data_IF_081620565128
#
_entry.id   IF_081620565128
#
_cell.length_a   1.000
_cell.length_b   1.000
_cell.length_c   1.000
_cell.angle_alpha   90.00
_cell.angle_beta   90.00
_cell.angle_gamma   90.00
#
_symmetry.space_group_name_H-M   'P 1'
#
loop_
_entity.id
_entity.type
_entity.pdbx_description
1 polymer ?
#
# COMPACT_ATOMS: atom_id res chain seq x y z
N UNK A 1 -53.30 14.31 -16.61
CA UNK A 1 -52.25 14.22 -16.01
C UNK A 1 -51.07 12.84 -15.94
N UNK A 2 -50.60 12.75 -17.04
CA UNK A 2 -49.68 11.55 -17.43
C UNK A 2 -48.30 11.38 -16.73
N UNK A 3 -48.17 10.60 -15.03
CA UNK A 3 -47.02 10.49 -14.60
C UNK A 3 -46.21 9.53 -15.09
N UNK A 4 -44.81 9.79 -16.31
CA UNK A 4 -44.26 9.36 -16.75
C UNK A 4 -43.12 8.76 -15.55
N UNK A 5 -43.07 7.60 -14.58
CA UNK A 5 -41.96 6.87 -13.66
C UNK A 5 -40.79 6.24 -14.53
N UNK A 6 -39.42 7.13 -14.70
CA UNK A 6 -38.56 6.81 -15.13
C UNK A 6 -38.28 5.86 -13.79
N UNK A 7 -38.30 4.35 -13.64
CA UNK A 7 -37.48 3.62 -13.18
C UNK A 7 -36.16 3.26 -13.63
N UNK A 8 -35.00 4.39 -12.62
CA UNK A 8 -33.55 4.23 -12.56
C UNK A 8 -33.20 2.66 -12.49
N UNK A 9 -32.66 1.95 -12.72
CA UNK A 9 -32.07 0.36 -12.69
C UNK A 9 -31.13 0.34 -11.90
N UNK A 10 -30.97 0.05 -10.60
CA UNK A 10 -30.38 0.37 -8.86
C UNK A 10 -28.85 -0.78 -10.02
N UNK A 11 -27.97 0.18 -10.40
CA UNK A 11 -26.80 -0.32 -10.32
C UNK A 11 -26.01 -0.81 -9.46
N UNK A 12 -26.43 -0.82 -8.14
CA UNK A 12 -25.87 -1.30 -7.08
C UNK A 12 -25.74 -2.87 -6.42
N UNK A 13 -25.94 -3.86 -7.35
CA UNK A 13 -25.58 -4.96 -7.20
C UNK A 13 -24.60 -5.82 -7.92
N UNK A 14 -23.40 -5.11 -8.78
CA UNK A 14 -22.09 -5.98 -8.96
C UNK A 14 -21.18 -6.04 -7.89
N UNK A 15 -20.98 -5.13 -7.30
CA UNK A 15 -20.57 -5.87 -5.55
C UNK A 15 -21.12 -6.71 -4.73
N UNK A 16 -22.51 -7.04 -5.05
CA UNK A 16 -23.00 -8.06 -3.54
C UNK A 16 -23.03 -9.47 -3.86
N UNK A 17 -21.49 -9.39 -4.71
CA UNK A 17 -21.24 -11.31 -5.22
C UNK A 17 -20.71 -11.95 -4.15
N UNK A 18 -21.67 -13.16 -4.29
CA UNK A 18 -21.15 -14.29 -3.19
C UNK A 18 -19.75 -14.13 -2.43
N UNK A 19 -19.94 -14.90 -1.41
CA UNK A 19 -18.59 -15.15 -0.69
C UNK A 19 -17.82 -16.45 -1.59
N UNK A 20 -17.07 -16.08 -2.05
CA UNK A 20 -15.73 -16.88 -3.05
C UNK A 20 -15.74 -18.15 -2.15
N UNK A 21 -15.64 -19.20 -2.68
CA UNK A 21 -15.15 -20.37 -1.72
C UNK A 21 -13.73 -20.26 -1.24
N UNK A 22 -12.94 -20.17 -0.32
CA UNK A 22 -11.68 -20.10 0.12
C UNK A 22 -10.82 -20.62 -1.22
N UNK A 23 -10.46 -19.53 -1.38
CA UNK A 23 -10.12 -19.47 -3.01
C UNK A 23 -8.84 -20.07 -2.91
N UNK A 24 -8.59 -21.30 -3.02
CA UNK A 24 -7.44 -21.99 -3.58
C UNK A 24 -5.98 -21.27 -4.36
N UNK A 25 -5.23 -21.04 -3.41
CA UNK A 25 -3.94 -19.96 -3.85
C UNK A 25 -3.94 -19.65 -5.43
N UNK A 26 -4.82 -19.01 -6.14
CA UNK A 26 -4.70 -18.58 -7.70
C UNK A 26 -3.13 -18.58 -8.10
N UNK A 27 -2.48 -19.64 -8.23
CA UNK A 27 -1.17 -19.29 -9.01
C UNK A 27 -1.20 -18.61 -10.62
N UNK A 28 -1.17 -17.43 -10.26
CA UNK A 28 -0.84 -16.58 -11.62
C UNK A 28 0.01 -17.57 -12.75
N UNK A 29 -0.26 -17.80 -13.81
CA UNK A 29 0.90 -18.07 -14.67
C UNK A 29 1.25 -17.45 -15.05
N UNK A 30 2.19 -16.57 -14.63
CA UNK A 30 3.20 -14.96 -15.04
C UNK A 30 3.67 -15.15 -16.28
N UNK A 31 4.09 -16.38 -17.31
CA UNK A 31 4.24 -17.11 -18.31
C UNK A 31 3.10 -16.33 -19.50
N UNK A 32 1.77 -16.13 -19.38
CA UNK A 32 0.80 -16.08 -20.14
C UNK A 32 0.29 -14.75 -20.26
N UNK A 33 -0.76 -14.15 -20.80
CA UNK A 33 -1.28 -12.92 -20.86
C UNK A 33 -2.37 -13.77 -20.28
N UNK A 34 -3.29 -12.57 -18.91
CA UNK A 34 -4.38 -13.20 -17.88
C UNK A 34 -5.20 -13.61 -18.69
N UNK A 35 -5.78 -12.48 -19.51
CA UNK A 35 -6.83 -12.89 -20.66
C UNK A 35 -6.66 -12.91 -22.15
N UNK A 36 -7.36 -13.58 -22.82
CA UNK A 36 -7.44 -12.98 -24.13
C UNK A 36 -8.05 -12.11 -25.06
N UNK A 37 -8.25 -10.96 -23.84
CA UNK A 37 -8.98 -9.97 -24.02
C UNK A 37 -7.86 -8.64 -23.84
N UNK A 38 -6.88 -9.18 -23.39
CA UNK A 38 -5.89 -8.42 -23.31
C UNK A 38 -5.33 -7.16 -24.63
N UNK A 39 -5.61 -5.82 -24.38
CA UNK A 39 -5.37 -5.20 -25.89
C UNK A 39 -3.87 -4.23 -25.09
N UNK A 40 -2.86 -4.16 -25.96
CA UNK A 40 -1.84 -3.52 -25.65
C UNK A 40 -2.33 -1.58 -25.79
N UNK A 41 -1.70 -1.16 -24.72
CA UNK A 41 -2.04 0.48 -24.81
C UNK A 41 0.12 1.52 -24.66
N UNK A 42 -0.79 1.85 -26.37
CA UNK A 42 0.75 2.73 -27.07
C UNK A 42 1.43 1.72 -27.51
N UNK A 43 2.68 2.37 -27.56
CA UNK A 43 3.57 1.71 -27.90
C UNK A 43 4.97 0.98 -27.24
N UNK A 44 4.92 -0.45 -27.34
CA UNK A 44 6.05 -1.10 -26.35
C UNK A 44 7.54 -0.26 -26.82
N UNK A 45 8.21 -0.14 -25.48
CA UNK A 45 10.10 0.71 -25.28
C UNK A 45 10.68 -0.38 -24.56
N UNK A 46 11.97 -0.44 -25.73
CA UNK A 46 12.81 -1.26 -25.71
C UNK A 46 13.64 -0.56 -24.50
N UNK A 47 14.38 -1.48 -23.87
CA UNK A 47 15.56 -0.98 -22.63
C UNK A 47 16.37 -1.76 -22.52
N UNK A 48 17.74 -1.41 -22.74
CA UNK A 48 19.00 -2.21 -22.49
C UNK A 48 19.42 -1.77 -21.11
N UNK A 49 20.00 -2.29 -20.48
CA UNK A 49 20.38 -2.42 -18.69
C UNK A 49 21.61 -1.47 -18.94
N UNK A 50 22.46 -0.70 -19.47
CA UNK A 50 22.89 0.09 -19.72
C UNK A 50 22.87 1.66 -19.40
N UNK A 51 21.22 1.69 -20.02
CA UNK A 51 21.09 2.34 -19.94
C UNK A 51 19.07 3.10 -19.52
N UNK A 52 19.22 1.71 -18.48
CA UNK A 52 17.77 1.28 -18.04
C UNK A 52 17.43 2.94 -17.06
N UNK A 53 16.79 3.29 -17.39
CA UNK A 53 15.78 4.73 -16.51
C UNK A 53 15.55 4.17 -14.85
N UNK A 54 16.08 5.17 -14.12
CA UNK A 54 16.23 4.91 -12.98
C UNK A 54 15.11 4.77 -12.26
N UNK A 55 13.40 5.14 -12.65
CA UNK A 55 12.21 4.70 -12.61
C UNK A 55 11.97 3.22 -12.48
N UNK A 56 12.94 2.61 -13.73
CA UNK A 56 12.53 0.84 -13.54
C UNK A 56 13.44 0.07 -12.50
N UNK A 57 14.65 1.02 -11.88
CA UNK A 57 15.50 0.51 -11.04
C UNK A 57 14.95 0.48 -9.28
N UNK A 58 13.64 1.33 -9.45
CA UNK A 58 12.89 1.54 -8.09
C UNK A 58 12.22 0.42 -8.37
N UNK A 59 11.18 0.65 -6.73
CA UNK A 59 9.60 -0.15 -6.99
C UNK A 59 8.67 0.52 -7.26
N UNK A 60 7.89 0.12 -8.38
CA UNK A 60 6.75 0.51 -8.66
C UNK A 60 5.69 -0.84 -9.36
N UNK A 61 4.61 -0.46 -8.79
CA UNK A 61 3.51 -1.17 -9.63
C UNK A 61 2.82 -0.80 -10.72
N UNK A 62 2.47 -1.73 -11.60
CA UNK A 62 1.01 -1.83 -12.97
C UNK A 62 0.20 -0.90 -11.93
N UNK A 63 0.01 0.35 -12.99
CA UNK A 63 -1.55 0.68 -12.63
C UNK A 63 -2.85 0.16 -12.23
N UNK A 64 -4.07 0.44 -11.84
CA UNK A 64 -4.93 -0.29 -11.42
C UNK A 64 -5.75 -0.38 -12.90
N UNK A 65 -5.98 -1.83 -13.25
CA UNK A 65 -6.24 -2.07 -14.67
C UNK A 65 -5.02 -2.20 -16.04
N UNK A 66 -4.30 -1.83 -15.38
CA UNK A 66 -3.02 -2.43 -16.29
C UNK A 66 -1.96 -3.46 -15.92
N UNK A 67 -1.66 -4.01 -16.82
CA UNK A 67 -0.46 -5.27 -16.54
C UNK A 67 1.00 -5.30 -17.50
N UNK A 68 1.50 -5.01 -17.04
CA UNK A 68 2.90 -5.05 -17.66
C UNK A 68 3.59 -6.29 -18.30
N UNK A 69 3.73 -6.20 -19.83
CA UNK A 69 4.58 -7.61 -20.48
C UNK A 69 5.91 -7.17 -20.44
N UNK A 70 6.70 -7.82 -19.72
CA UNK A 70 8.15 -7.76 -19.82
C UNK A 70 8.47 -8.82 -20.86
N UNK A 71 9.21 -8.78 -22.15
CA UNK A 71 9.97 -9.54 -22.71
C UNK A 71 11.99 -9.36 -22.99
N UNK A 72 12.44 -10.15 -22.52
CA UNK A 72 13.84 -10.19 -22.84
C UNK A 72 14.44 -10.92 -23.79
N UNK A 73 15.09 -9.69 -24.63
CA UNK A 73 15.09 -9.85 -26.28
C UNK A 73 16.71 -10.67 -25.89
N UNK A 74 17.19 -10.28 -24.81
CA UNK A 74 19.20 -10.57 -25.14
C UNK A 74 19.36 -10.91 -23.59
N UNK A 75 20.46 -11.66 -23.72
CA UNK A 75 21.25 -11.89 -22.67
C UNK A 75 20.19 -12.08 -21.09
N UNK A 76 20.90 -11.69 -20.08
CA UNK A 76 20.49 -12.23 -18.60
C UNK A 76 19.62 -10.57 -17.72
N UNK A 77 18.34 -10.84 -17.55
CA UNK A 77 17.53 -10.21 -16.77
C UNK A 77 17.26 -10.22 -15.30
N UNK A 78 17.59 -9.59 -14.22
CA UNK A 78 17.27 -9.54 -12.90
C UNK A 78 16.16 -9.21 -12.29
N UNK A 79 15.18 -9.16 -12.16
CA UNK A 79 14.08 -8.65 -11.54
C UNK A 79 13.81 -9.38 -9.95
N UNK A 80 13.25 -8.08 -9.46
CA UNK A 80 12.67 -8.53 -8.13
C UNK A 80 11.40 -8.18 -7.91
N UNK A 81 10.62 -8.27 -6.88
CA UNK A 81 8.84 -8.03 -6.20
C UNK A 81 9.37 -8.45 -4.85
N UNK A 82 8.20 -7.18 -4.64
CA UNK A 82 7.80 -6.54 -3.34
C UNK A 82 6.64 -8.03 -2.91
N UNK A 83 7.06 -8.90 -2.28
CA UNK A 83 5.80 -10.04 -1.60
C UNK A 83 5.63 -9.86 -0.63
N UNK A 84 4.38 -10.78 0.08
CA UNK A 84 4.07 -11.06 1.54
C UNK A 84 5.59 -11.00 2.44
N UNK A 85 5.98 -12.45 1.94
CA UNK A 85 7.04 -12.99 2.60
C UNK A 85 8.66 -12.05 2.29
N UNK A 86 8.80 -11.41 1.60
CA UNK A 86 9.89 -10.86 1.59
C UNK A 86 9.93 -9.76 0.08
N UNK A 87 11.28 -10.10 -0.18
CA UNK A 87 11.63 -9.39 -1.56
C UNK A 87 12.22 -11.16 -2.23
N UNK A 88 11.48 -11.35 -3.20
CA UNK A 88 11.47 -12.30 -3.86
C UNK A 88 12.19 -11.96 -5.34
N UNK A 89 13.48 -12.96 -5.88
CA UNK A 89 13.96 -12.45 -6.97
C UNK A 89 14.26 -13.56 -8.44
N UNK A 90 13.88 -13.02 -9.53
CA UNK A 90 13.85 -13.95 -10.56
C UNK A 90 14.95 -13.59 -11.71
N UNK A 91 15.64 -14.40 -12.12
CA UNK A 91 16.59 -14.63 -13.24
C UNK A 91 15.97 -14.54 -14.71
N UNK A 92 15.50 -13.53 -15.54
CA UNK A 92 15.05 -14.08 -16.71
C UNK A 92 16.20 -14.54 -18.26
N UNK A 93 15.79 -15.05 -18.70
CA UNK A 93 17.07 -15.25 -19.75
C UNK A 93 16.33 -14.92 -21.28
N UNK A 94 17.46 -14.81 -22.47
CA UNK A 94 16.58 -14.37 -23.88
C UNK A 94 15.43 -15.02 -23.89
N UNK A 95 14.46 -14.65 -24.65
CA UNK A 95 13.32 -15.32 -24.78
C UNK A 95 11.99 -15.62 -23.76
N UNK A 96 12.40 -15.10 -22.19
CA UNK A 96 11.63 -15.26 -21.28
C UNK A 96 10.80 -14.45 -21.43
N UNK A 97 9.01 -14.27 -20.88
CA UNK A 97 8.21 -13.33 -20.99
C UNK A 97 7.65 -13.45 -19.61
N UNK A 98 7.70 -12.24 -19.12
CA UNK A 98 7.32 -12.40 -17.63
C UNK A 98 5.52 -11.27 -17.78
N UNK A 99 4.53 -11.70 -17.34
CA UNK A 99 3.25 -10.58 -17.05
C UNK A 99 3.35 -10.77 -15.49
N UNK A 100 3.28 -9.30 -15.34
CA UNK A 100 3.30 -8.35 -14.27
C UNK A 100 1.62 -7.67 -13.67
N UNK A 101 1.05 -8.29 -12.68
CA UNK A 101 -0.24 -7.69 -12.67
C UNK A 101 -0.49 -6.74 -11.98
N UNK A 102 -1.35 -5.73 -12.02
CA UNK A 102 -1.85 -4.32 -11.13
C UNK A 102 -1.70 -4.68 -9.64
N UNK A 103 -0.86 -3.57 -9.09
CA UNK A 103 0.16 -3.39 -7.87
C UNK A 103 1.17 -4.66 -7.10
N UNK A 104 1.46 -5.33 -8.06
CA UNK A 104 2.77 -6.30 -8.50
C UNK A 104 3.77 -5.14 -7.63
N UNK A 105 4.17 -4.83 -6.43
CA UNK A 105 5.51 -3.92 -6.87
C UNK A 105 6.59 -4.68 -7.13
N UNK A 106 6.94 -4.88 -8.46
CA UNK A 106 8.68 -5.01 -8.68
C UNK A 106 9.57 -3.67 -9.35
N UNK A 107 11.05 -4.53 -9.58
CA UNK A 107 11.83 -3.46 -9.92
C UNK A 107 12.63 -4.37 -11.18
N UNK A 108 13.91 -3.72 -11.99
CA UNK A 108 14.74 -4.65 -12.41
C UNK A 108 15.89 -4.05 -11.20
N UNK A 109 16.85 -5.37 -11.17
CA UNK A 109 17.55 -5.37 -9.97
C UNK A 109 19.02 -5.43 -10.67
N UNK A 110 18.75 -5.93 -11.79
CA UNK A 110 20.59 -6.20 -12.44
C UNK A 110 20.46 -6.90 -13.96
N UNK A 111 21.30 -7.97 -14.34
CA UNK A 111 21.54 -8.75 -15.32
C UNK A 111 22.68 -8.61 -16.11
N UNK A 112 23.23 -9.38 -16.78
CA UNK A 112 24.24 -9.02 -17.52
C UNK A 112 24.38 -7.79 -18.64
N UNK A 113 25.55 -7.82 -19.13
CA UNK A 113 26.01 -6.05 -19.16
C UNK A 113 25.22 -6.04 -20.65
N UNK A 114 24.83 -7.12 -21.56
CA UNK A 114 24.27 -6.98 -22.91
C UNK A 114 22.60 -7.56 -22.58
N UNK A 115 22.11 -7.30 -21.52
CA UNK A 115 20.65 -7.96 -21.63
C UNK A 115 20.03 -6.60 -21.91
N UNK A 116 19.18 -7.01 -22.36
CA UNK A 116 18.08 -5.95 -23.88
C UNK A 116 16.43 -6.62 -23.40
N UNK A 117 15.45 -5.70 -23.02
CA UNK A 117 14.11 -6.39 -23.19
C UNK A 117 13.30 -5.20 -23.27
N UNK A 118 11.71 -5.84 -24.02
CA UNK A 118 11.23 -4.78 -24.40
C UNK A 118 9.70 -4.87 -22.75
N UNK A 119 9.32 -3.64 -22.80
CA UNK A 119 8.54 -3.76 -21.74
C UNK A 119 6.82 -3.01 -22.60
N UNK A 120 6.12 -3.45 -22.38
CA UNK A 120 4.62 -3.53 -22.88
C UNK A 120 3.83 -3.69 -21.93
N UNK A 121 2.80 -2.29 -21.90
CA UNK A 121 1.47 -1.62 -21.07
C UNK A 121 0.14 -2.73 -21.89
N UNK A 122 -0.60 -3.19 -21.23
CA UNK A 122 -1.65 -4.34 -22.24
C UNK A 122 -2.59 -3.55 -20.59
N UNK A 123 -4.14 -4.01 -20.79
CA UNK A 123 -5.19 -3.74 -20.28
C UNK A 123 -6.33 -4.49 -21.20
N UNK A 124 -7.56 -5.06 -19.85
CA UNK A 124 -8.40 -5.54 -20.47
C UNK A 124 -9.18 -4.73 -20.81
N UNK A 125 -10.22 -4.79 -21.43
CA UNK A 125 -11.85 -4.42 -22.36
C UNK A 125 -13.17 -3.67 -20.92
N UNK A 126 -12.04 -3.89 -19.78
CA UNK A 126 -12.28 -3.51 -18.34
C UNK A 126 -12.34 -1.72 -17.97
N UNK A 127 -13.08 -1.26 -18.39
CA UNK A 127 -12.74 0.19 -18.77
C UNK A 127 -13.38 1.11 -17.57
N UNK A 128 -13.68 0.41 -16.49
CA UNK A 128 -14.32 0.70 -15.02
C UNK A 128 -12.85 0.66 -14.13
N UNK A 129 -12.27 1.78 -13.63
CA UNK A 129 -11.04 1.95 -12.90
C UNK A 129 -11.38 1.06 -11.53
N UNK A 130 -11.27 -0.29 -11.94
CA UNK A 130 -11.31 -1.30 -10.88
C UNK A 130 -11.19 -1.46 -9.53
N UNK A 131 -11.66 -1.82 -8.47
CA UNK A 131 -11.36 -1.92 -6.94
C UNK A 131 -10.01 -2.74 -7.34
N UNK A 132 -8.75 -2.54 -6.36
CA UNK A 132 -7.81 -3.22 -5.99
C UNK A 132 -7.81 -5.03 -6.75
N UNK A 133 -6.94 -5.35 -7.65
CA UNK A 133 -7.26 -6.59 -7.79
C UNK A 133 -6.79 -7.55 -6.54
N UNK A 134 -7.97 -8.74 -6.91
CA UNK A 134 -8.35 -9.98 -6.03
C UNK A 134 -6.75 -9.95 -5.21
N UNK A 135 -5.70 -10.49 -5.66
CA UNK A 135 -4.66 -10.50 -5.68
C UNK A 135 -3.77 -9.34 -4.28
N UNK A 136 -4.18 -8.43 -4.32
CA UNK A 136 -3.97 -7.41 -3.40
C UNK A 136 -4.91 -7.92 -2.05
N UNK A 137 -5.87 -8.19 -1.96
CA UNK A 137 -6.20 -8.85 -0.55
C UNK A 137 -5.92 -10.25 -0.26
N UNK A 138 -5.02 -10.34 -0.90
CA UNK A 138 -4.41 -12.28 -0.26
C UNK A 138 -3.36 -11.75 0.80
N UNK A 139 -2.55 -10.74 1.10
CA UNK A 139 -1.81 -10.21 1.77
C UNK A 139 -2.21 -9.99 3.13
N UNK A 140 -3.58 -10.23 3.53
CA UNK A 140 -4.60 -10.13 4.77
C UNK A 140 -5.05 -11.01 4.76
N UNK A 141 -5.83 -11.40 3.37
CA UNK A 141 -6.97 -12.71 3.51
C UNK A 141 -6.54 -13.75 4.15
N UNK A 142 -4.80 -14.31 3.47
CA UNK A 142 -4.37 -15.37 3.38
C UNK A 142 -3.35 -14.92 4.76
N UNK A 143 -3.40 -14.29 5.45
CA UNK A 143 -2.67 -14.68 6.38
C UNK A 143 -2.56 -15.22 7.48
N UNK A 144 -2.05 -15.98 7.99
CA UNK A 144 -2.45 -16.87 9.58
C UNK A 144 -2.31 -16.32 10.59
N UNK A 145 -3.04 -16.54 11.71
CA UNK A 145 -3.39 -15.67 12.73
C UNK A 145 -2.17 -16.09 13.76
N UNK A 146 -1.81 -15.34 14.41
CA UNK A 146 -0.54 -15.29 15.78
C UNK A 146 -1.73 -14.31 16.85
N UNK A 147 -2.01 -15.54 17.84
CA UNK A 147 -2.60 -14.64 18.94
C UNK A 147 -1.75 -15.14 20.22
N UNK A 148 -1.53 -14.17 21.22
CA UNK A 148 -0.79 -13.90 22.52
C UNK A 148 -1.36 -13.26 23.63
N UNK A 149 -1.99 -13.91 25.03
CA UNK A 149 -2.71 -13.56 26.08
C UNK A 149 -1.90 -12.56 26.42
N UNK A 150 -0.40 -12.22 26.94
CA UNK A 150 0.41 -11.61 27.67
C UNK A 150 1.43 -11.90 26.71
N UNK A 151 2.32 -10.24 27.36
CA UNK A 151 4.09 -10.39 26.93
C UNK A 151 4.90 -11.30 26.38
N UNK A 152 5.32 -11.86 27.65
CA UNK A 152 5.93 -13.15 27.63
C UNK A 152 5.59 -14.08 26.21
N UNK A 153 4.04 -14.22 26.59
CA UNK A 153 4.01 -15.06 24.98
C UNK A 153 4.09 -14.73 23.62
N UNK A 154 4.03 -13.52 23.40
CA UNK A 154 4.03 -12.69 22.62
C UNK A 154 5.79 -12.34 21.91
N UNK A 155 6.51 -12.54 22.97
CA UNK A 155 7.63 -12.07 23.04
C UNK A 155 8.10 -13.83 21.84
N UNK A 156 8.14 -14.82 22.37
CA UNK A 156 8.54 -16.28 22.49
C UNK A 156 7.81 -16.28 20.81
N UNK A 157 6.97 -16.19 20.81
CA UNK A 157 6.01 -16.38 19.32
C UNK A 157 6.80 -15.85 18.09
N UNK A 158 6.75 -14.38 18.82
CA UNK A 158 8.22 -13.35 17.53
C UNK A 158 8.98 -13.75 17.78
N UNK A 159 10.08 -14.29 18.65
CA UNK A 159 11.43 -14.75 18.20
C UNK A 159 11.15 -16.54 16.97
N UNK A 160 9.90 -17.09 17.43
CA UNK A 160 10.17 -18.62 16.59
C UNK A 160 9.32 -18.08 15.12
N UNK A 161 8.81 -16.51 14.97
CA UNK A 161 8.56 -16.66 13.01
C UNK A 161 9.46 -16.72 12.67
N UNK A 162 9.44 -17.81 11.74
CA UNK A 162 10.29 -18.24 10.67
C UNK A 162 10.39 -16.94 9.12
N UNK A 163 11.78 -17.13 8.95
CA UNK A 163 12.13 -16.34 7.66
C UNK A 163 10.68 -16.25 6.60
N UNK A 164 10.25 -15.55 6.04
CA UNK A 164 9.39 -15.85 4.94
C UNK A 164 7.78 -16.02 5.21
N UNK A 165 7.53 -15.45 6.74
CA UNK A 165 6.42 -15.47 7.05
C UNK A 165 5.63 -14.17 7.36
N UNK A 166 4.13 -14.25 7.54
CA UNK A 166 3.49 -13.07 7.64
C UNK A 166 2.41 -13.31 8.67
N UNK A 167 2.23 -13.34 9.22
CA UNK A 167 0.75 -13.72 10.14
C UNK A 167 -0.09 -12.22 10.44
N UNK A 168 -1.22 -12.51 11.16
CA UNK A 168 -1.96 -11.14 11.71
C UNK A 168 -2.07 -11.59 13.20
N UNK A 169 -1.58 -10.76 13.84
CA UNK A 169 -0.57 -10.29 15.04
C UNK A 169 -2.45 -9.66 15.93
N UNK A 170 -2.57 -10.48 16.96
CA UNK A 170 -3.83 -11.02 17.77
C UNK A 170 -3.40 -10.34 19.29
N UNK A 171 -4.06 -9.59 20.10
CA UNK A 171 -3.47 -9.44 21.53
C UNK A 171 -4.76 -8.58 22.25
N UNK A 172 -4.80 -9.02 23.15
CA UNK A 172 -5.92 -8.19 24.47
C UNK A 172 -5.11 -7.12 25.18
N UNK A 173 -4.05 -6.90 25.10
CA UNK A 173 -3.57 -5.70 25.26
C UNK A 173 -2.34 -5.03 24.68
N UNK A 174 -2.10 -3.73 24.56
CA UNK A 174 -0.78 -3.15 23.40
C UNK A 174 0.23 -3.36 23.51
N UNK A 175 0.94 -4.40 22.10
CA UNK A 175 2.03 -4.98 22.06
C UNK A 175 3.06 -4.39 21.57
N UNK A 176 2.86 -2.91 21.25
CA UNK A 176 3.89 -2.09 20.39
C UNK A 176 5.44 -2.33 21.29
N UNK A 177 5.49 -2.10 22.98
CA UNK A 177 6.65 -2.13 23.60
C UNK A 177 7.40 -3.69 22.94
N UNK A 178 6.51 -4.29 22.89
CA UNK A 178 7.29 -5.86 22.93
C UNK A 178 7.41 -6.06 21.33
N UNK A 179 6.90 -5.95 20.46
CA UNK A 179 6.77 -5.53 18.80
C UNK A 179 8.09 -4.85 18.91
N UNK A 180 8.31 -3.50 19.25
CA UNK A 180 9.42 -2.95 19.17
C UNK A 180 11.06 -3.58 19.55
N UNK A 181 10.95 -3.82 20.84
CA UNK A 181 12.04 -4.39 21.24
C UNK A 181 12.32 -5.82 20.17
N UNK A 182 11.57 -6.66 19.59
CA UNK A 182 11.26 -7.83 18.82
C UNK A 182 12.23 -6.90 17.14
N UNK A 183 12.05 -6.20 16.81
CA UNK A 183 12.05 -5.25 16.01
C UNK A 183 13.64 -4.78 15.56
N UNK A 184 14.20 -4.76 17.43
CA UNK A 184 15.51 -3.99 17.16
C UNK A 184 16.14 -5.30 17.19
N UNK A 185 15.72 -6.15 17.86
CA UNK A 185 16.17 -7.38 18.11
C UNK A 185 16.70 -8.37 16.87
N UNK A 186 15.81 -7.96 15.38
CA UNK A 186 15.52 -8.99 14.86
C UNK A 186 16.84 -8.42 13.54
N UNK A 187 17.68 -7.72 13.92
CA UNK A 187 18.22 -6.65 12.87
C UNK A 187 17.76 -6.35 11.93
N UNK A 188 16.61 -5.69 11.80
CA UNK A 188 15.82 -5.16 10.79
C UNK A 188 15.04 -6.22 10.10
N UNK A 189 14.99 -7.63 10.21
CA UNK A 189 14.13 -8.47 9.46
C UNK A 189 12.65 -9.20 9.65
N UNK A 190 12.38 -7.97 10.83
CA UNK A 190 10.94 -7.81 11.63
C UNK A 190 10.10 -6.68 11.40
N UNK A 191 9.43 -6.46 10.42
CA UNK A 191 7.96 -5.33 10.52
C UNK A 191 6.85 -5.65 11.07
N UNK A 192 6.04 -4.67 11.54
CA UNK A 192 4.60 -4.37 11.72
C UNK A 192 3.92 -3.69 11.25
N UNK A 193 2.49 -3.96 10.81
CA UNK A 193 1.67 -2.71 10.32
C UNK A 193 0.15 -2.78 11.50
N UNK A 194 0.42 -2.08 12.26
CA UNK A 194 -0.39 -2.22 12.78
C UNK A 194 -2.20 -1.45 12.64
N UNK A 195 -3.04 -2.58 12.58
CA UNK A 195 -4.15 -2.21 11.63
C UNK A 195 -5.32 -2.05 12.88
N UNK A 196 -5.50 -2.48 14.06
CA UNK A 196 -6.74 -2.01 15.21
C UNK A 196 -6.65 -2.03 16.21
N UNK A 197 -7.14 -1.19 16.90
CA UNK A 197 -7.15 -1.19 18.54
C UNK A 197 -8.73 -0.57 18.94
N UNK A 198 -8.81 -1.62 19.59
CA UNK A 198 -10.28 -1.40 20.43
C UNK A 198 -10.06 -1.37 21.89
N UNK A 199 -10.78 -1.67 22.63
CA UNK A 199 -11.05 -1.54 24.14
C UNK A 199 -10.35 -3.19 24.34
N UNK A 200 -10.66 -4.37 23.70
CA UNK A 200 -9.99 -5.16 23.91
C UNK A 200 -9.54 -6.22 23.41
N UNK A 201 -8.56 -5.58 21.88
CA UNK A 201 -7.93 -6.56 20.78
C UNK A 201 -6.95 -5.49 19.98
N UNK A 202 -6.10 -5.27 20.15
CA UNK A 202 -4.80 -4.72 19.25
C UNK A 202 -4.75 -6.37 18.34
N UNK A 203 -5.01 -5.41 16.72
CA UNK A 203 -4.72 -6.01 15.48
C UNK A 203 -3.31 -5.69 15.10
N UNK A 204 -2.50 -6.57 14.20
CA UNK A 204 -1.21 -5.67 13.37
C UNK A 204 -1.18 -6.56 12.33
N UNK A 205 -0.64 -6.48 10.71
CA UNK A 205 0.04 -7.38 10.26
C UNK A 205 1.68 -7.49 10.81
N UNK A 206 2.45 -8.90 11.11
CA UNK A 206 3.71 -8.95 11.14
C UNK A 206 4.18 -9.52 9.97
N UNK A 207 5.82 -9.32 9.37
CA UNK A 207 6.29 -9.57 8.74
C UNK A 207 7.28 -10.22 8.92
N UNK A 208 8.13 -11.02 8.51
CA UNK A 208 9.60 -11.88 8.88
C UNK A 208 9.95 -12.10 7.11
N UNK A 209 11.12 -10.78 7.34
CA UNK A 209 11.83 -11.35 5.82
C UNK A 209 13.08 -12.00 6.34
N UNK A 210 13.48 -12.73 5.42
CA UNK A 210 14.42 -13.41 5.43
C UNK A 210 15.92 -12.11 5.00
N UNK A 211 15.46 -11.25 4.70
CA UNK A 211 16.98 -9.74 4.65
C UNK A 211 16.09 -8.62 5.36
N UNK A 212 17.38 -7.99 5.65
CA UNK A 212 16.89 -6.84 6.45
C UNK A 212 15.90 -5.76 5.98
N UNK A 213 15.02 -5.18 5.98
CA UNK A 213 14.00 -4.45 5.63
C UNK A 213 14.42 -2.65 5.64
N UNK A 214 14.78 -2.34 4.42
CA UNK A 214 15.44 -0.77 4.45
C UNK A 214 13.82 0.32 4.62
N UNK A 215 13.88 1.65 4.22
CA UNK A 215 12.90 2.58 4.50
C UNK A 215 11.83 2.38 3.30
N UNK A 216 12.36 2.36 2.46
CA UNK A 216 11.65 1.93 0.98
C UNK A 216 10.72 0.83 1.00
N UNK A 217 11.40 -0.34 1.29
CA UNK A 217 10.59 -1.53 1.56
C UNK A 217 9.98 -1.66 2.31
N UNK A 218 9.81 -1.11 3.64
CA UNK A 218 8.91 -0.81 4.19
C UNK A 218 7.97 0.11 4.06
N UNK A 219 8.25 1.13 3.25
CA UNK A 219 7.08 2.24 2.83
C UNK A 219 5.96 1.70 1.62
N UNK A 220 6.64 0.71 0.93
CA UNK A 220 5.92 -0.07 -0.31
C UNK A 220 4.94 -1.34 0.13
N UNK A 221 5.78 -1.76 1.26
CA UNK A 221 4.57 -2.96 2.44
C UNK A 221 3.36 -1.86 2.77
N UNK A 222 3.68 -1.03 3.62
CA UNK A 222 2.63 -0.10 4.25
C UNK A 222 1.46 0.29 2.90
N UNK A 223 2.16 0.87 1.63
CA UNK A 223 0.94 0.51 0.32
C UNK A 223 0.39 -0.85 0.36
N UNK A 224 1.29 -1.56 0.53
CA UNK A 224 0.34 -3.15 -0.41
C UNK A 224 -0.29 -3.35 1.14
N UNK A 225 -0.36 -3.05 2.02
CA UNK A 225 -1.25 -3.31 3.08
C UNK A 225 -2.54 -2.38 2.87
N UNK A 226 -2.31 -1.03 2.34
CA UNK A 226 -3.66 -0.10 2.51
C UNK A 226 -4.31 -0.65 1.05
N UNK A 227 -4.16 -0.88 -0.02
CA UNK A 227 -4.55 -1.38 -1.09
C UNK A 227 -5.09 -3.04 -0.67
N UNK A 228 -4.17 -3.89 0.01
CA UNK A 228 -5.12 -4.83 1.15
C UNK A 228 -6.19 -4.56 1.90
N UNK A 229 -6.08 -3.61 2.69
CA UNK A 229 -7.89 -2.76 2.86
C UNK A 229 -8.61 -3.00 2.31
N UNK A 230 -8.48 -1.53 1.35
CA UNK A 230 -9.24 -1.50 0.70
C UNK A 230 -10.11 -2.11 -0.13
N UNK A 231 -9.12 -2.90 -1.08
CA UNK A 231 -9.67 -4.57 -1.52
C UNK A 231 -10.86 -4.67 -0.64
N UNK A 232 -10.61 -5.42 0.86
CA UNK A 232 -12.02 -5.49 1.44
C UNK A 232 -12.72 -4.81 1.71
N UNK A 233 -12.71 -3.65 2.16
CA UNK A 233 -13.45 -2.54 2.79
C UNK A 233 -14.11 -2.42 0.86
N UNK A 234 -14.15 -2.54 -0.46
CA UNK A 234 -14.91 -2.15 -1.61
C UNK A 234 -15.99 -3.40 -1.27
N UNK A 235 -15.74 -4.56 -0.94
CA UNK A 235 -16.27 -5.86 -0.39
C UNK A 235 -17.48 -5.89 0.84
N UNK A 236 -17.60 -4.71 1.20
CA UNK A 236 -17.86 -4.83 1.74
C UNK A 236 -18.11 -5.10 3.44
N UNK A 237 -16.56 -5.10 4.18
CA UNK A 237 -16.33 -5.49 5.18
C UNK A 237 -16.11 -4.88 5.84
N UNK A 238 -16.61 -4.68 6.63
CA UNK A 238 -16.73 -2.99 7.80
C UNK A 238 -15.30 -3.32 8.80
N UNK A 239 -14.47 -4.33 8.69
CA UNK A 239 -13.18 -4.36 9.58
C UNK A 239 -12.32 -4.03 8.55
N UNK A 240 -12.40 -4.23 7.48
CA UNK A 240 -11.39 -4.01 6.79
C UNK A 240 -11.72 -2.68 5.88
N UNK A 241 -12.82 -2.13 6.70
CA UNK A 241 -12.72 -0.31 6.39
C UNK A 241 -11.77 0.36 7.29
N UNK A 242 -12.40 -0.09 8.91
CA UNK A 242 -11.66 0.04 9.61
C UNK A 242 -9.73 -0.06 9.42
N UNK A 243 -9.15 -1.35 9.04
CA UNK A 243 -7.56 -1.32 8.72
C UNK A 243 -7.44 -0.42 8.08
N UNK A 244 -8.35 -0.08 6.87
CA UNK A 244 -8.09 0.91 5.82
C UNK A 244 -7.48 2.66 6.00
N UNK A 245 -8.79 2.72 7.22
CA UNK A 245 -8.57 4.16 7.98
C UNK A 245 -7.42 3.91 8.64
N UNK A 246 -7.41 3.27 9.52
CA UNK A 246 -5.99 3.05 10.35
C UNK A 246 -4.44 3.17 9.76
N UNK A 247 -4.15 1.75 8.61
CA UNK A 247 -3.31 1.92 7.37
C UNK A 247 -3.04 2.67 6.79
N UNK A 248 -4.37 3.65 6.26
CA UNK A 248 -3.68 5.25 5.82
C UNK A 248 -3.26 6.29 6.79
N UNK A 249 -3.95 6.48 8.07
CA UNK A 249 -3.94 7.47 8.71
C UNK A 249 -2.35 7.66 9.34
N UNK A 250 -1.76 6.29 9.65
CA UNK A 250 -0.77 5.92 10.02
C UNK A 250 0.22 6.20 9.05
N UNK A 251 0.26 5.75 7.99
CA UNK A 251 1.26 6.05 6.45
C UNK A 251 1.41 7.39 6.48
N UNK A 252 -0.18 8.32 6.75
CA UNK A 252 -0.02 10.06 6.13
C UNK A 252 0.83 10.40 7.33
N UNK A 253 0.90 9.82 8.44
CA UNK A 253 1.41 11.01 9.50
C UNK A 253 2.70 10.02 9.23
N UNK A 254 3.30 8.99 9.25
CA UNK A 254 4.92 8.76 9.19
C UNK A 254 5.48 9.75 7.83
N UNK A 255 4.72 9.55 6.60
CA UNK A 255 5.33 11.05 5.76
C UNK A 255 5.38 12.49 6.36
N UNK A 256 4.17 13.01 6.46
CA UNK A 256 3.80 14.41 7.42
C UNK A 256 4.72 14.87 8.41
N UNK A 257 4.85 13.88 9.39
CA UNK A 257 5.56 14.15 10.78
C UNK A 257 6.89 13.66 10.62
N UNK A 258 7.35 12.38 10.19
CA UNK A 258 8.58 11.29 10.49
C UNK A 258 9.44 11.63 9.14
N UNK A 259 9.06 12.22 7.43
CA UNK A 259 9.35 11.70 6.68
C UNK A 259 9.82 13.20 6.18
N UNK A 260 8.78 13.90 5.79
CA UNK A 260 9.11 15.55 4.68
C UNK A 260 9.65 16.47 6.32
N UNK A 261 9.99 16.68 6.79
CA UNK A 261 10.48 17.40 8.12
C UNK A 261 12.11 16.98 7.78
N UNK A 262 13.15 16.22 8.18
CA UNK A 262 14.46 15.70 7.91
C UNK A 262 14.47 15.98 6.44
N UNK A 263 13.47 15.64 5.20
CA UNK A 263 13.76 15.84 3.95
C UNK A 263 13.79 17.49 3.86
N UNK A 264 12.77 17.80 3.82
CA UNK A 264 13.04 19.32 3.63
C UNK A 264 14.38 20.08 4.67
N UNK A 265 14.68 19.99 5.89
CA UNK A 265 15.89 20.05 6.60
C UNK A 265 17.23 19.91 6.06
N UNK A 266 16.99 18.81 4.69
CA UNK A 266 18.20 18.42 4.02
C UNK A 266 18.20 19.43 2.52
N UNK A 267 17.49 20.03 2.43
CA UNK A 267 16.83 20.91 1.21
C UNK A 267 16.47 20.27 0.24
N UNK A 268 15.37 19.47 0.64
CA UNK A 268 14.28 18.62 -0.30
C UNK A 268 13.44 19.10 -1.09
N UNK A 269 12.89 19.54 -2.01
CA UNK A 269 11.84 20.03 -2.74
C UNK A 269 10.15 20.59 -2.32
N UNK A 270 10.14 21.66 -1.34
CA UNK A 270 9.03 22.19 -0.96
C UNK A 270 7.51 21.96 -1.69
N UNK A 271 8.03 21.99 -2.61
CA UNK A 271 6.84 22.57 -3.67
C UNK A 271 6.17 21.00 -3.96
N UNK A 272 7.30 19.75 -3.55
CA UNK A 272 6.31 18.41 -3.68
C UNK A 272 5.70 18.10 -2.53
N UNK A 273 6.64 18.71 -1.15
CA UNK A 273 5.73 18.33 0.17
C UNK A 273 4.40 18.66 0.14
N UNK A 274 4.38 20.03 -0.03
CA UNK A 274 2.98 21.18 -0.06
C UNK A 274 1.75 19.77 -1.27
N UNK A 275 2.60 19.38 -2.17
CA UNK A 275 1.67 18.69 -3.61
C UNK A 275 0.93 17.72 -2.68
N UNK A 276 1.79 16.79 -1.72
CA UNK A 276 1.50 15.70 -0.94
C UNK A 276 0.96 15.80 -0.13
N UNK A 277 0.92 16.60 0.73
CA UNK A 277 0.19 17.51 2.04
C UNK A 277 -1.44 17.73 1.42
N UNK A 278 -1.69 17.91 0.27
CA UNK A 278 -2.71 18.69 -0.41
C UNK A 278 -3.27 17.23 -0.82
N UNK A 279 -2.61 16.38 -1.58
CA UNK A 279 -3.14 14.88 -1.99
C UNK A 279 -3.34 14.09 -0.48
N UNK A 280 -3.22 14.32 0.36
CA UNK A 280 -3.17 13.44 1.57
C UNK A 280 -4.90 13.99 2.10
N UNK A 281 -4.73 15.40 1.63
CA UNK A 281 -6.24 15.88 2.57
C UNK A 281 -7.28 15.94 1.21
N UNK A 282 -7.33 15.36 0.28
CA UNK A 282 -8.16 14.52 -1.04
C UNK A 282 -8.44 13.12 -0.20
N UNK A 283 -7.31 13.05 -0.16
CA UNK A 283 -7.18 10.89 0.18
C UNK A 283 -8.38 10.71 1.61
N UNK A 284 -8.02 11.75 2.67
CA UNK A 284 -8.92 11.70 3.88
C UNK A 284 -10.16 12.19 3.30
N UNK A 285 -10.66 13.21 3.26
CA UNK A 285 -11.62 13.47 2.65
C UNK A 285 -12.69 12.57 1.82
N UNK A 286 -12.27 12.04 0.75
CA UNK A 286 -12.57 11.04 -0.04
C UNK A 286 -12.86 9.52 0.68
N UNK A 287 -11.86 9.00 1.68
CA UNK A 287 -11.88 7.81 1.96
C UNK A 287 -13.37 8.27 3.44
N UNK A 288 -13.76 9.03 3.56
CA UNK A 288 -14.32 9.37 4.74
C UNK A 288 -15.68 9.44 3.64
N UNK A 289 -16.21 9.20 2.58
CA UNK A 289 -17.14 8.94 1.67
C UNK A 289 -17.03 8.12 0.97
N UNK A 290 -16.33 6.77 0.98
CA UNK A 290 -16.12 6.07 0.28
C UNK A 290 -17.10 4.89 -0.06
N UNK A 291 -17.98 4.75 0.71
CA UNK A 291 -19.85 4.40 0.39
C UNK A 291 -20.29 5.53 -1.27
N UNK A 292 -19.72 6.24 -1.13
CA UNK A 292 -20.37 7.95 -2.57
C UNK A 292 -19.72 6.90 -3.33
N UNK A 293 -20.15 7.00 -4.92
CA UNK A 293 -19.50 6.35 -6.07
C UNK A 293 -18.43 7.60 -6.84
N UNK A 294 -18.87 9.38 -6.40
CA UNK A 294 -18.14 9.71 -6.91
C UNK A 294 -16.70 9.63 -6.19
N UNK A 295 -16.46 10.11 -4.79
CA UNK A 295 -15.93 10.25 -4.07
C UNK A 295 -15.27 8.55 -3.95
N UNK A 296 -15.43 7.47 -4.21
CA UNK A 296 -15.01 6.34 -4.07
C UNK A 296 -13.80 6.29 -5.89
N UNK A 297 -14.71 7.00 -6.69
CA UNK A 297 -13.84 7.33 -8.18
C UNK A 297 -12.80 8.19 -7.80
N UNK A 298 -12.68 8.65 -7.20
CA UNK A 298 -11.37 10.03 -6.71
C UNK A 298 -10.44 9.14 -5.91
N UNK A 299 -10.92 8.20 -5.17
CA UNK A 299 -10.25 8.04 -3.85
C UNK A 299 -8.91 7.14 -4.78
N UNK A 300 -9.75 6.22 -5.47
CA UNK A 300 -9.27 4.47 -6.44
C UNK A 300 -8.13 5.31 -7.38
N UNK A 301 -8.06 6.79 -8.17
CA UNK A 301 -7.43 7.33 -8.98
C UNK A 301 -6.32 7.84 -8.39
N UNK A 302 -6.99 8.14 -7.26
CA UNK A 302 -5.61 9.75 -6.57
C UNK A 302 -4.75 8.85 -5.66
N UNK A 303 -5.22 7.57 -5.04
CA UNK A 303 -4.05 6.86 -4.29
C UNK A 303 -3.37 6.11 -5.25
N UNK A 304 -3.99 5.57 -6.64
CA UNK A 304 -3.24 4.65 -7.29
C UNK A 304 -2.31 5.26 -7.88
N UNK A 305 -2.21 6.99 -8.24
CA UNK A 305 -1.20 7.92 -8.85
C UNK A 305 -0.67 8.32 -8.28
N UNK A 306 -0.99 8.48 -6.27
CA UNK A 306 -0.15 9.12 -5.57
C UNK A 306 1.26 7.89 -4.97
N UNK A 307 0.61 6.84 -4.85
CA UNK A 307 1.56 5.87 -4.28
C UNK A 307 2.80 5.39 -5.52
N UNK A 308 2.31 5.74 -6.65
CA UNK A 308 3.54 5.83 -8.28
C UNK A 308 4.27 6.80 -7.87
N UNK A 309 3.90 7.99 -7.39
CA UNK A 309 4.68 9.36 -7.91
C UNK A 309 5.41 8.65 -6.61
N UNK A 310 5.01 8.45 -5.30
CA UNK A 310 6.01 8.68 -4.07
C UNK A 310 6.97 7.47 -4.11
N UNK A 311 6.35 6.13 -5.21
CA UNK A 311 7.51 5.28 -4.99
C UNK A 311 8.33 5.39 -5.78
N UNK A 312 8.21 6.14 -7.38
CA UNK A 312 9.12 6.36 -8.10
C UNK A 312 9.83 8.02 -8.10
N UNK A 313 9.24 9.04 -7.38
CA UNK A 313 10.15 10.11 -7.49
C UNK A 313 9.92 10.72 -6.47
N UNK A 314 9.54 10.69 -5.18
CA UNK A 314 9.44 11.23 -4.20
C UNK A 314 10.55 10.34 -3.17
N UNK A 315 10.36 9.16 -2.71
CA UNK A 315 11.19 8.14 -1.91
C UNK A 315 12.21 7.95 -2.22
N UNK A 316 12.82 8.07 -3.87
CA UNK A 316 14.24 8.06 -3.77
C UNK A 316 15.00 9.42 -3.53
N UNK A 317 13.98 10.55 -3.96
CA UNK A 317 15.16 11.23 -3.13
C UNK A 317 14.74 12.17 -1.70
N UNK A 318 14.15 11.67 -1.13
CA UNK A 318 14.01 11.45 0.37
C UNK A 318 14.80 10.62 0.93
N UNK A 319 15.71 9.56 0.08
CA UNK A 319 17.01 8.44 0.56
C UNK A 319 18.04 9.30 0.08
N UNK A 320 18.55 9.68 -1.41
CA UNK A 320 19.48 10.13 -1.53
C UNK A 320 19.38 11.46 -0.68
N UNK A 321 18.84 12.34 -0.27
CA UNK A 321 18.91 13.65 1.09
C UNK A 321 18.83 12.83 2.22
N UNK A 322 18.30 12.18 2.92
CA UNK A 322 18.80 11.65 3.94
C UNK A 322 19.44 10.46 4.33
N UNK A 323 20.71 9.97 3.53
CA UNK A 323 21.12 8.63 3.55
C UNK A 323 22.05 8.73 5.23
N UNK A 324 22.35 9.56 5.58
CA UNK A 324 23.21 9.18 6.95
C UNK A 324 21.77 9.27 8.31
N UNK A 325 20.51 9.31 7.93
CA UNK A 325 19.45 9.44 8.80
C UNK A 325 18.52 7.71 8.33
N UNK A 326 18.88 7.15 7.50
CA UNK A 326 17.81 6.22 6.78
C UNK A 326 17.80 5.50 7.89
N UNK A 327 18.29 4.77 8.18
CA UNK A 327 18.65 3.67 9.00
C UNK A 327 17.52 3.99 10.60
N UNK A 328 17.93 5.21 10.81
CA UNK A 328 17.27 6.04 12.06
C UNK A 328 15.81 6.42 11.95
N UNK A 329 15.59 6.65 10.55
CA UNK A 329 14.09 6.43 10.20
C UNK A 329 13.33 5.54 9.88
N UNK A 330 14.28 4.68 9.54
CA UNK A 330 13.74 3.41 9.58
C UNK A 330 13.34 2.54 10.61
N UNK A 331 13.90 2.44 11.79
CA UNK A 331 13.59 2.13 12.95
C UNK A 331 12.32 2.40 14.10
N UNK A 332 12.38 4.36 13.74
CA UNK A 332 11.30 5.28 14.14
C UNK A 332 10.12 5.06 13.65
N UNK A 333 9.95 4.63 12.44
CA UNK A 333 8.76 4.46 11.14
C UNK A 333 8.72 2.56 11.99
N UNK A 334 8.91 1.77 11.86
CA UNK A 334 8.62 0.48 12.13
C UNK A 334 8.48 0.55 13.34
N UNK A 335 9.08 1.23 14.45
CA UNK A 335 8.30 1.51 15.83
C UNK A 335 7.42 2.22 16.05
N UNK A 336 6.87 2.71 15.27
CA UNK A 336 5.87 3.85 15.25
C UNK A 336 4.02 2.71 15.24
N UNK A 337 3.58 2.28 16.30
CA UNK A 337 2.17 1.82 16.84
C UNK A 337 1.44 2.51 15.98
N UNK A 338 -0.21 2.46 16.44
CA UNK A 338 -1.24 3.36 16.10
C UNK A 338 -0.91 4.72 16.02
N UNK A 339 -1.31 5.58 15.23
CA UNK A 339 -1.85 6.98 15.30
C UNK A 339 -2.87 7.39 16.10
N UNK A 340 -3.21 8.35 16.64
CA UNK A 340 -4.55 8.70 16.98
C UNK A 340 -5.53 9.80 16.14
N UNK A 341 -6.49 9.26 15.46
CA UNK A 341 -7.32 9.81 14.52
C UNK A 341 -7.30 11.46 14.89
N UNK A 342 -6.26 11.98 14.43
CA UNK A 342 -6.78 13.75 14.66
C UNK A 342 -7.70 14.20 14.10
N UNK A 343 -8.27 13.95 13.11
CA UNK A 343 -9.38 14.69 12.89
C UNK A 343 -10.80 14.19 14.04
N UNK A 344 -10.64 13.37 14.64
CA UNK A 344 -11.76 13.40 15.66
C UNK A 344 -11.67 14.19 16.62
N UNK A 345 -10.46 14.72 16.64
CA UNK A 345 -10.29 15.84 17.72
C UNK A 345 -10.96 17.40 17.43
N UNK A 346 -10.95 17.61 16.05
CA UNK A 346 -11.44 19.08 15.88
C UNK A 346 -13.06 19.40 15.84
N UNK A 347 -13.37 18.13 15.34
CA UNK A 347 -15.76 17.81 15.23
C UNK A 347 -15.96 18.42 16.57
N UNK A 348 -15.06 18.33 18.22
CA UNK A 348 -15.54 18.38 19.72
C UNK A 348 -15.53 20.14 19.46
N UNK A 349 -14.81 20.52 18.99
CA UNK A 349 -14.27 22.47 19.43
C UNK A 349 -15.85 22.92 18.76
N UNK A 350 -15.70 22.80 17.90
CA UNK A 350 -16.88 23.31 17.26
C UNK A 350 -18.42 23.53 17.63
N UNK A 351 -18.77 22.26 17.86
CA UNK A 351 -20.08 22.61 19.02
C UNK A 351 -20.30 23.47 20.71
N UNK A 352 -19.19 23.88 20.61
CA UNK A 352 -19.23 24.61 22.23
C UNK A 352 -18.72 26.13 21.64
N UNK A 353 -18.77 26.62 20.49
CA UNK A 353 -18.29 28.12 20.24
C UNK A 353 -19.09 28.92 19.92
N UNK A 354 -20.80 28.90 20.30
CA UNK A 354 -22.01 29.82 19.66
C UNK A 354 -23.27 29.65 20.80
N UNK A 355 -22.66 30.12 21.83
CA UNK A 355 -23.60 30.95 22.95
C UNK A 355 -23.58 32.51 22.70
N UNK A 356 -24.47 32.58 22.04
CA UNK A 356 -25.14 34.21 21.76
C UNK A 356 -25.17 34.85 23.37
N UNK A 357 -24.36 35.55 23.73
CA UNK A 357 -24.78 36.62 24.77
C UNK A 357 -25.54 38.00 24.76
N UNK A 358 -26.69 38.28 25.24
CA UNK A 358 -27.41 39.05 24.48
C UNK A 358 -26.17 40.34 24.85
N UNK A 359 -26.64 41.49 23.64
CA UNK A 359 -26.48 42.87 23.66
C UNK A 359 -26.74 43.71 24.71
N UNK A 360 -26.18 44.17 25.73
CA UNK A 360 -27.40 45.53 26.83
C UNK A 360 -26.63 46.62 26.00
N UNK A 361 -28.56 46.78 25.53
CA UNK A 361 -28.64 48.35 25.40
C UNK A 361 -27.58 49.28 26.66
N UNK A 362 -27.35 50.26 26.56
CA UNK A 362 -27.08 51.34 28.04
C UNK A 362 -27.07 52.88 26.90
N UNK A 363 -27.56 53.63 27.88
CA UNK A 363 -28.27 54.71 26.93
C UNK A 363 -28.20 55.90 26.18
#
# INVERSE_FOLDING_TARGET
MLRVGLAVPARHDLWRAARLPHTRRMTLDHTRPPSPRMRQLGRSREYELMALPERLRHWHAPRANRWECLQVMRGRLDIQWLGEDGIAALALGAGSTRWIAPGTRWRVHGGGPDAAFVLEIHADDATTAAAPQPLRAAWLDDATCLTATDGPTLERALRSLAPGSHCLLRTPFDPTSQVGAAIRASAGTLAWHPLERTAHEHVALLVRAAQPIGLLEYLGRDHAVIEAALAGALRGDAQRMLWLRNALARHLFIEEQLLFPPYLAAGGREGWVRGLCNEHGHLRRDLARLDDAVARRRFLLLLDGHDEKEEQLVYPDILARTQARQARLAAEVMGLGLVADSTAGSAATDAQGNRTGPLASSP
#
